data_IF_113283068247
#
_entry.id   IF_113283068247
#
_cell.length_a   1.000
_cell.length_b   1.000
_cell.length_c   1.000
_cell.angle_alpha   90.00
_cell.angle_beta   90.00
_cell.angle_gamma   90.00
#
_symmetry.space_group_name_H-M   'P 1'
#
loop_
_entity.id
_entity.type
_entity.pdbx_description
1 polymer ?
#
# COMPACT_ATOMS: atom_id res chain seq x y z
N UNK A 1 -19.56 -38.11 -33.59
CA UNK A 1 -18.70 -37.08 -33.73
C UNK A 1 -19.48 -35.83 -33.37
N UNK A 2 -19.41 -35.72 -32.24
CA UNK A 2 -20.39 -34.66 -31.13
C UNK A 2 -19.25 -33.95 -30.18
N UNK A 3 -18.32 -34.86 -29.99
CA UNK A 3 -17.49 -34.45 -28.44
C UNK A 3 -16.94 -33.13 -28.83
N UNK A 4 -16.18 -33.22 -30.11
CA UNK A 4 -14.92 -31.96 -29.92
C UNK A 4 -15.11 -30.74 -29.84
N UNK A 5 -16.62 -29.90 -29.90
CA UNK A 5 -16.97 -28.76 -29.99
C UNK A 5 -16.88 -28.09 -28.63
N UNK A 6 -17.65 -28.74 -27.75
CA UNK A 6 -17.74 -28.28 -26.33
C UNK A 6 -16.17 -27.86 -25.80
N UNK A 7 -14.82 -28.31 -26.04
CA UNK A 7 -13.85 -28.18 -25.00
C UNK A 7 -13.54 -26.99 -26.12
N UNK A 8 -13.90 -26.41 -26.91
CA UNK A 8 -13.00 -25.19 -27.80
C UNK A 8 -13.64 -23.51 -26.80
N UNK A 9 -14.72 -24.04 -27.00
CA UNK A 9 -15.57 -23.03 -26.38
C UNK A 9 -15.26 -22.82 -24.61
N UNK A 10 -14.67 -23.36 -24.00
CA UNK A 10 -14.66 -23.40 -22.88
C UNK A 10 -12.89 -22.68 -22.45
N UNK A 11 -12.48 -23.12 -23.52
CA UNK A 11 -10.80 -22.39 -23.06
C UNK A 11 -10.49 -20.97 -23.17
N UNK A 12 -11.62 -20.27 -24.83
CA UNK A 12 -11.86 -19.12 -25.19
C UNK A 12 -12.10 -18.23 -24.13
N UNK A 13 -13.43 -19.07 -23.38
CA UNK A 13 -14.10 -17.92 -22.26
C UNK A 13 -13.12 -17.89 -20.70
N UNK A 14 -12.30 -18.90 -20.71
CA UNK A 14 -11.42 -18.43 -19.71
C UNK A 14 -10.27 -17.66 -19.80
N UNK A 15 -9.57 -17.63 -21.13
CA UNK A 15 -8.49 -16.66 -21.66
C UNK A 15 -9.22 -14.73 -21.38
N UNK A 16 -10.65 -14.89 -21.92
CA UNK A 16 -11.40 -13.73 -21.96
C UNK A 16 -11.76 -13.12 -20.21
N UNK A 17 -11.91 -13.84 -19.25
CA UNK A 17 -12.32 -14.18 -17.71
C UNK A 17 -10.98 -13.63 -17.19
N UNK A 18 -9.67 -14.23 -17.60
CA UNK A 18 -8.26 -13.78 -17.44
C UNK A 18 -7.67 -12.35 -17.29
N UNK A 19 -8.26 -12.05 -18.61
CA UNK A 19 -7.70 -10.39 -19.22
C UNK A 19 -8.74 -9.66 -18.44
N UNK A 20 -10.16 -10.36 -18.29
CA UNK A 20 -10.92 -8.58 -17.40
C UNK A 20 -10.53 -9.06 -15.78
N UNK A 21 -9.93 -10.02 -15.46
CA UNK A 21 -9.44 -10.19 -13.73
C UNK A 21 -8.39 -9.08 -13.67
N UNK A 22 -7.40 -9.02 -14.51
CA UNK A 22 -6.56 -8.07 -14.45
C UNK A 22 -6.69 -6.47 -14.66
N UNK A 23 -7.37 -6.10 -14.75
CA UNK A 23 -8.26 -4.34 -15.21
C UNK A 23 -8.50 -4.05 -13.95
N UNK A 24 -9.25 -4.99 -13.30
CA UNK A 24 -10.05 -4.82 -11.78
C UNK A 24 -8.76 -4.99 -10.08
N UNK A 25 -7.42 -4.98 -10.74
CA UNK A 25 -6.81 -5.42 -9.35
C UNK A 25 -6.76 -3.67 -8.79
N UNK A 26 -6.64 -3.59 -7.61
CA UNK A 26 -6.62 -2.80 -6.76
C UNK A 26 -5.08 -2.00 -6.72
N UNK A 27 -4.93 -0.32 -6.74
CA UNK A 27 -3.40 -0.32 -6.67
C UNK A 27 -3.12 -0.86 -5.17
N UNK A 28 -1.55 -1.22 -5.07
CA UNK A 28 -0.84 -1.48 -3.56
C UNK A 28 -0.91 -0.39 -2.98
N UNK A 29 -1.68 0.41 -1.93
CA UNK A 29 -1.32 1.45 -1.71
C UNK A 29 -1.13 0.64 0.01
N UNK A 30 0.00 1.78 0.69
CA UNK A 30 0.72 1.31 1.61
C UNK A 30 1.12 3.02 2.62
N UNK A 31 0.48 3.16 3.79
CA UNK A 31 0.69 4.48 4.18
C UNK A 31 2.18 4.42 4.92
N UNK A 32 3.05 5.10 4.19
CA UNK A 32 4.57 5.02 4.39
C UNK A 32 5.05 5.97 5.64
N UNK A 33 3.85 6.45 6.98
CA UNK A 33 4.35 7.26 7.75
C UNK A 33 5.10 6.49 8.49
N UNK A 34 6.12 6.87 8.78
CA UNK A 34 6.96 5.93 9.83
C UNK A 34 6.43 4.88 10.83
N UNK A 35 5.66 5.08 12.24
CA UNK A 35 4.92 5.05 12.97
C UNK A 35 3.80 3.68 12.34
N UNK A 36 3.49 4.21 11.13
CA UNK A 36 2.54 3.38 10.84
C UNK A 36 3.03 2.57 10.29
N UNK A 37 3.97 2.53 8.81
CA UNK A 37 4.32 1.63 7.75
C UNK A 37 5.04 0.48 8.68
N UNK A 38 5.43 0.16 9.40
CA UNK A 38 5.47 -0.90 10.77
C UNK A 38 4.77 -2.17 10.65
N UNK A 39 3.70 -1.72 10.84
CA UNK A 39 2.31 -2.49 10.98
C UNK A 39 1.71 -3.09 9.61
N UNK A 40 1.73 -4.03 9.68
CA UNK A 40 0.84 -4.83 8.33
C UNK A 40 -0.55 -4.54 7.82
N UNK A 41 -0.43 -3.23 7.18
CA UNK A 41 -1.48 -3.29 6.92
C UNK A 41 -1.98 -4.14 5.33
N UNK A 42 -3.45 -4.87 5.46
CA UNK A 42 -3.49 -5.52 4.37
C UNK A 42 -3.41 -4.97 2.78
N UNK A 43 -2.92 -5.93 2.06
CA UNK A 43 -2.92 -5.79 0.77
C UNK A 43 -4.13 -6.07 -0.02
N UNK A 44 -4.61 -5.72 -0.84
CA UNK A 44 -5.73 -5.76 -1.54
C UNK A 44 -5.61 -6.81 -2.88
N UNK A 45 -5.41 -7.85 -2.90
CA UNK A 45 -5.18 -8.98 -3.75
C UNK A 45 -6.52 -9.25 -4.50
N UNK A 46 -6.36 -9.72 -5.54
CA UNK A 46 -7.13 -10.69 -6.07
C UNK A 46 -6.64 -11.90 -6.24
N UNK A 47 -7.14 -13.00 -6.19
CA UNK A 47 -6.98 -14.48 -6.68
C UNK A 47 -6.03 -14.95 -8.22
N UNK A 48 -5.16 -15.13 -8.26
CA UNK A 48 -4.41 -15.16 -9.93
C UNK A 48 -4.40 -16.26 -10.13
N UNK A 49 -4.80 -16.29 -11.19
CA UNK A 49 -4.45 -17.61 -11.80
C UNK A 49 -2.90 -18.12 -12.37
N UNK A 50 -2.45 -18.86 -11.68
CA UNK A 50 -1.07 -19.68 -11.64
C UNK A 50 -0.36 -18.81 -10.66
N UNK A 51 1.02 -18.68 -11.13
CA UNK A 51 2.07 -18.09 -10.12
C UNK A 51 1.92 -16.45 -10.83
N UNK A 52 2.72 -15.72 -9.93
CA UNK A 52 2.43 -14.06 -10.11
C UNK A 52 3.65 -13.84 -8.77
N UNK A 53 4.43 -12.64 -9.69
CA UNK A 53 5.71 -12.08 -8.94
C UNK A 53 5.25 -10.61 -9.14
N UNK A 54 5.19 -9.82 -8.38
CA UNK A 54 5.56 -7.91 -8.41
C UNK A 54 6.39 -7.73 -7.45
N UNK A 55 6.95 -6.51 -7.90
CA UNK A 55 7.59 -5.49 -7.13
C UNK A 55 6.93 -3.98 -7.22
N UNK A 56 7.46 -3.37 -6.01
CA UNK A 56 6.69 -2.49 -5.64
C UNK A 56 8.02 -1.18 -5.32
N UNK A 57 8.44 -0.37 -6.18
CA UNK A 57 9.11 0.56 -5.53
C UNK A 57 8.55 2.44 -5.38
N UNK A 58 8.48 2.67 -4.07
CA UNK A 58 7.48 3.67 -2.84
C UNK A 58 8.55 4.61 -2.83
N UNK A 59 8.66 6.20 -2.93
CA UNK A 59 9.44 7.23 -2.47
C UNK A 59 8.33 7.90 -1.65
N UNK A 60 8.65 8.22 -0.28
CA UNK A 60 7.72 9.44 0.47
C UNK A 60 8.56 10.21 0.99
N UNK A 61 8.14 11.63 0.92
CA UNK A 61 9.13 12.38 2.12
C UNK A 61 8.04 12.92 3.48
N UNK A 62 9.32 13.15 4.37
CA UNK A 62 8.51 13.04 5.48
C UNK A 62 8.86 14.35 6.42
N UNK A 63 7.97 15.55 6.55
CA UNK A 63 8.09 17.20 7.17
C UNK A 63 6.87 17.18 8.04
N UNK A 64 7.01 16.78 9.10
CA UNK A 64 6.39 17.05 10.55
C UNK A 64 6.71 17.67 11.13
N UNK A 65 6.15 18.23 12.55
CA UNK A 65 6.71 18.56 13.81
C UNK A 65 4.98 18.64 14.50
N UNK A 66 5.46 17.73 15.58
CA UNK A 66 3.67 18.12 16.28
C UNK A 66 4.14 17.82 17.90
N UNK A 67 3.62 18.52 18.43
CA UNK A 67 3.68 18.78 20.17
C UNK A 67 2.19 19.25 20.71
N UNK A 68 1.82 17.67 21.53
CA UNK A 68 0.54 17.99 21.93
C UNK A 68 0.44 16.66 23.42
N UNK A 69 -0.23 17.49 24.53
CA UNK A 69 0.34 16.70 25.95
C UNK A 69 1.40 16.13 26.38
N UNK A 70 2.29 16.37 26.18
CA UNK A 70 3.61 15.39 26.45
C UNK A 70 4.22 14.78 25.42
N UNK A 71 3.28 14.47 24.15
CA UNK A 71 4.08 13.75 23.28
C UNK A 71 4.29 14.80 22.10
N UNK A 72 5.51 14.21 21.45
CA UNK A 72 6.42 14.75 20.79
C UNK A 72 6.56 13.79 19.28
N UNK A 73 6.69 14.16 18.28
CA UNK A 73 6.52 14.01 17.20
C UNK A 73 7.67 14.68 16.17
N UNK A 74 7.96 14.34 15.60
CA UNK A 74 9.29 14.73 14.32
C UNK A 74 9.46 14.11 13.41
N UNK A 75 8.93 13.98 12.39
CA UNK A 75 9.52 13.72 11.14
C UNK A 75 10.55 14.27 10.14
N UNK A 76 11.38 14.40 9.86
CA UNK A 76 12.24 14.79 8.62
C UNK A 76 12.72 13.93 7.98
N UNK A 77 13.13 14.07 6.37
CA UNK A 77 13.57 12.46 5.60
C UNK A 77 13.03 12.23 4.80
N UNK A 78 13.53 11.24 4.29
CA UNK A 78 12.71 10.17 3.10
C UNK A 78 12.80 9.18 3.23
N UNK A 79 11.57 7.80 3.06
CA UNK A 79 11.63 6.85 3.05
C UNK A 79 11.30 6.09 1.80
N UNK A 80 12.32 5.24 1.36
CA UNK A 80 12.27 4.31 0.27
C UNK A 80 11.75 3.01 0.48
N UNK A 81 10.55 2.17 0.02
CA UNK A 81 10.22 1.11 0.17
C UNK A 81 9.75 0.34 -1.28
N UNK A 82 11.14 -0.80 -0.88
CA UNK A 82 11.28 -1.91 -2.04
C UNK A 82 10.12 -2.84 -1.49
N UNK A 83 9.23 -3.17 -2.18
CA UNK A 83 8.52 -4.62 -1.96
C UNK A 83 8.69 -5.52 -3.27
N UNK A 84 8.86 -7.29 -2.17
CA UNK A 84 8.54 -7.76 -3.36
C UNK A 84 7.95 -8.75 -3.04
N UNK A 85 6.51 -9.02 -4.19
CA UNK A 85 5.95 -10.11 -3.73
C UNK A 85 5.73 -11.39 -4.33
N UNK A 86 5.75 -12.59 -4.11
CA UNK A 86 5.57 -14.04 -5.17
C UNK A 86 3.68 -14.35 -4.53
N UNK A 87 3.14 -14.82 -5.48
CA UNK A 87 2.18 -15.06 -5.20
C UNK A 87 1.61 -16.78 -6.18
N UNK A 88 1.18 -17.66 -5.64
CA UNK A 88 0.16 -18.57 -6.48
C UNK A 88 -1.48 -18.93 -5.88
N UNK A 89 -1.85 -19.31 -7.17
CA UNK A 89 -2.80 -19.16 -7.11
C UNK A 89 -3.18 -20.87 -7.67
N UNK A 90 -4.08 -21.57 -6.96
CA UNK A 90 -4.17 -23.07 -6.92
C UNK A 90 -5.09 -23.67 -8.18
N UNK A 91 -6.22 -23.01 -8.66
CA UNK A 91 -6.53 -23.18 -9.51
C UNK A 91 -8.12 -23.66 -9.01
N UNK A 92 -8.33 -23.54 -7.69
CA UNK A 92 -9.58 -23.89 -7.44
C UNK A 92 -10.15 -22.53 -6.22
N UNK A 93 -9.72 -21.48 -7.14
CA UNK A 93 -9.81 -20.00 -6.27
C UNK A 93 -9.11 -19.52 -4.78
N UNK A 94 -8.00 -20.42 -4.62
CA UNK A 94 -7.13 -20.49 -2.97
C UNK A 94 -5.66 -19.88 -4.14
N UNK A 95 -5.09 -19.31 -3.03
CA UNK A 95 -3.64 -18.65 -3.39
C UNK A 95 -3.44 -18.69 -1.88
N UNK A 96 -2.18 -18.25 -1.88
CA UNK A 96 -0.69 -18.54 -1.02
C UNK A 96 0.22 -17.31 -1.42
N UNK A 97 0.37 -16.08 -0.83
CA UNK A 97 1.37 -15.41 -0.89
C UNK A 97 2.00 -15.08 -0.15
N UNK A 98 3.19 -14.26 -0.28
CA UNK A 98 4.45 -13.64 0.57
C UNK A 98 5.14 -12.21 -0.16
N UNK A 99 5.65 -11.59 0.96
CA UNK A 99 5.90 -9.82 0.67
C UNK A 99 7.00 -9.97 1.50
N UNK A 100 7.89 -9.13 0.90
CA UNK A 100 8.95 -9.22 1.67
C UNK A 100 9.39 -7.67 1.66
N UNK A 101 9.12 -6.31 2.02
CA UNK A 101 9.80 -5.00 1.89
C UNK A 101 10.63 -5.06 2.58
N UNK A 102 12.25 -4.15 1.79
CA UNK A 102 13.30 -3.60 2.20
C UNK A 102 12.82 -1.93 2.45
N UNK A 103 13.29 -1.44 3.41
CA UNK A 103 13.60 0.04 3.73
C UNK A 103 14.77 0.39 3.53
N UNK A 104 14.92 1.85 2.82
CA UNK A 104 15.57 2.77 3.12
C UNK A 104 15.18 4.03 3.63
N UNK A 105 15.76 4.49 4.89
CA UNK A 105 15.57 6.28 5.84
C UNK A 105 16.70 6.39 4.84
N UNK A 106 16.69 8.08 4.70
CA UNK A 106 17.58 9.02 4.27
C UNK A 106 17.12 10.26 4.74
N UNK A 107 17.92 11.42 4.08
CA UNK A 107 17.55 12.88 4.69
C UNK A 107 16.69 13.17 2.95
N UNK A 108 17.25 12.26 2.37
CA UNK A 108 16.39 12.04 0.53
C UNK A 108 17.02 13.20 -0.13
N UNK A 109 16.47 13.09 -1.28
CA UNK A 109 16.79 14.06 -2.36
C UNK A 109 15.16 14.49 -3.38
N UNK A 110 13.70 14.75 -2.53
CA UNK A 110 12.83 14.77 -2.77
C UNK A 110 12.21 16.45 -2.28
N UNK A 111 13.13 17.11 -1.67
CA UNK A 111 12.77 18.24 -0.97
C UNK A 111 12.53 19.55 -2.00
N UNK A 112 13.09 19.46 -3.34
CA UNK A 112 13.50 20.55 -4.12
C UNK A 112 12.11 20.23 -5.05
N UNK A 113 11.94 18.90 -5.21
CA UNK A 113 10.68 17.95 -5.75
C UNK A 113 9.18 18.81 -5.45
N UNK A 114 9.70 18.65 -4.22
CA UNK A 114 8.16 18.64 -3.18
C UNK A 114 7.95 20.30 -3.52
N UNK A 115 8.59 20.78 -3.50
CA UNK A 115 8.78 22.64 -2.73
C UNK A 115 8.41 22.95 -4.19
N UNK A 116 8.86 22.33 -5.73
CA UNK A 116 8.29 22.80 -6.98
C UNK A 116 6.78 22.23 -7.02
N UNK A 117 6.52 21.06 -6.57
CA UNK A 117 5.28 20.75 -6.83
C UNK A 117 4.00 21.75 -6.01
N UNK A 118 4.69 22.17 -4.62
CA UNK A 118 3.29 22.84 -3.44
C UNK A 118 3.64 24.37 -4.37
N UNK A 119 4.48 24.71 -5.24
CA UNK A 119 4.07 25.90 -5.88
C UNK A 119 3.47 26.12 -6.69
N UNK A 120 3.79 24.95 -7.65
CA UNK A 120 3.08 24.99 -8.55
C UNK A 120 1.37 24.51 -8.81
N UNK A 121 0.71 24.32 -7.70
CA UNK A 121 -0.48 23.98 -7.50
C UNK A 121 -1.12 25.03 -6.29
N UNK A 122 -0.09 25.87 -5.59
CA UNK A 122 -0.51 26.59 -4.82
C UNK A 122 -0.79 25.92 -3.33
N UNK A 123 -0.07 24.77 -3.50
CA UNK A 123 -0.03 24.18 -1.46
C UNK A 123 0.84 25.09 -0.48
N UNK A 124 0.35 24.87 0.75
CA UNK A 124 1.17 25.25 1.94
C UNK A 124 2.38 24.58 1.87
N UNK A 125 3.49 25.38 1.81
CA UNK A 125 5.41 24.64 2.33
C UNK A 125 5.02 24.38 3.33
N UNK A 126 3.99 23.88 4.37
CA UNK A 126 3.90 23.10 5.50
C UNK A 126 5.14 23.56 6.64
N UNK A 127 5.41 24.50 6.12
CA UNK A 127 6.98 25.20 7.06
C UNK A 127 8.69 24.70 6.86
N UNK A 128 8.68 24.26 5.85
CA UNK A 128 9.74 23.95 5.07
C UNK A 128 10.47 24.80 4.73
N UNK A 129 10.35 26.78 4.67
CA UNK A 129 11.30 27.63 4.24
C UNK A 129 12.18 27.94 5.35
N UNK A 130 13.70 28.07 5.06
CA UNK A 130 14.46 28.10 6.09
C UNK A 130 15.59 27.05 6.82
N UNK A 131 14.81 25.49 6.32
CA UNK A 131 15.66 24.77 7.51
C UNK A 131 16.84 23.86 6.00
N UNK A 132 17.76 23.45 6.65
CA UNK A 132 18.59 22.58 5.87
C UNK A 132 18.23 21.41 4.98
N UNK A 133 18.12 21.32 3.74
CA UNK A 133 17.67 20.18 2.69
C UNK A 133 18.63 18.99 3.12
N UNK A 134 17.99 18.20 2.87
CA UNK A 134 18.40 16.56 2.84
C UNK A 134 18.73 16.12 4.49
N UNK A 135 18.37 16.73 5.53
CA UNK A 135 18.15 16.87 7.17
C UNK A 135 17.23 15.02 7.09
N UNK A 136 17.93 14.22 8.29
CA UNK A 136 17.18 13.19 8.69
C UNK A 136 17.08 13.08 10.02
N UNK A 137 16.10 13.08 10.42
CA UNK A 137 15.90 13.27 12.01
C UNK A 137 14.22 12.64 12.02
N UNK A 138 14.02 11.80 12.58
CA UNK A 138 12.85 10.78 12.92
C UNK A 138 13.06 11.01 14.48
N UNK A 139 12.09 11.73 15.46
CA UNK A 139 12.81 11.40 16.86
C UNK A 139 10.90 11.64 17.47
N UNK A 140 10.74 10.76 18.67
CA UNK A 140 9.04 10.92 19.05
C UNK A 140 9.22 10.37 20.52
N UNK A 141 8.41 10.50 21.28
CA UNK A 141 7.95 10.60 22.97
C UNK A 141 8.26 11.62 23.57
N UNK A 142 8.49 11.69 25.06
CA UNK A 142 8.59 12.70 26.03
C UNK A 142 9.56 13.98 24.83
N UNK A 143 8.80 14.98 25.34
CA UNK A 143 9.74 16.43 24.63
C UNK A 143 10.56 16.67 25.27
N UNK A 144 11.52 16.46 26.08
CA UNK A 144 12.79 16.44 27.10
C UNK A 144 13.66 15.53 27.24
N UNK A 145 12.89 14.13 26.92
CA UNK A 145 13.68 12.73 26.60
C UNK A 145 12.85 11.79 25.73
N UNK A 146 13.53 12.27 24.32
CA UNK A 146 12.98 11.43 23.36
C UNK A 146 13.02 10.17 23.49
N UNK A 147 11.97 8.97 23.11
CA UNK A 147 11.92 7.66 23.22
C UNK A 147 13.03 7.05 22.25
N UNK A 148 12.47 7.44 21.14
CA UNK A 148 13.51 6.80 20.23
C UNK A 148 14.40 8.37 18.99
N UNK A 149 15.27 8.34 18.53
CA UNK A 149 16.19 9.11 17.82
C UNK A 149 16.89 8.45 16.83
N UNK A 150 16.51 9.11 15.47
CA UNK A 150 17.07 8.47 13.70
C UNK A 150 17.91 9.51 13.49
N UNK A 151 18.63 9.52 13.34
CA UNK A 151 19.71 10.51 12.66
C UNK A 151 20.53 10.35 11.68
N UNK A 152 20.79 8.58 11.20
CA UNK A 152 21.96 8.54 10.17
C UNK A 152 20.96 7.67 9.22
N UNK A 153 21.46 7.39 7.76
CA UNK A 153 21.02 6.84 6.80
C UNK A 153 21.15 5.35 6.99
N UNK A 154 20.32 4.25 7.34
CA UNK A 154 19.76 3.31 7.41
C UNK A 154 19.11 2.47 6.19
N UNK A 155 19.40 1.35 6.04
CA UNK A 155 18.78 0.40 5.15
C UNK A 155 18.21 -1.19 6.01
N UNK A 156 16.80 -2.15 5.71
CA UNK A 156 17.09 -3.32 6.06
C UNK A 156 15.99 -3.65 5.64
N UNK A 157 15.92 -5.27 5.32
CA UNK A 157 14.56 -5.80 5.39
C UNK A 157 13.56 -5.57 6.67
N UNK A 158 12.31 -5.22 5.67
CA UNK A 158 11.22 -5.01 7.01
C UNK A 158 10.42 -6.29 7.03
N UNK A 159 9.35 -6.38 7.62
CA UNK A 159 8.43 -7.64 8.10
C UNK A 159 7.62 -8.22 7.48
N UNK A 160 7.68 -9.39 7.14
CA UNK A 160 7.58 -10.22 5.95
C UNK A 160 6.01 -10.75 6.13
N UNK A 161 5.15 -10.66 5.22
CA UNK A 161 3.91 -10.64 5.78
C UNK A 161 3.64 -11.89 4.33
N UNK A 162 2.69 -13.03 5.01
CA UNK A 162 2.09 -14.14 4.28
C UNK A 162 0.87 -14.06 4.31
N UNK A 163 0.68 -14.29 2.97
CA UNK A 163 -1.09 -14.17 2.51
C UNK A 163 -2.03 -15.03 1.95
N UNK A 164 -3.15 -15.41 2.61
CA UNK A 164 -3.92 -16.59 2.07
C UNK A 164 -5.31 -16.03 2.09
N UNK A 165 -5.56 -16.68 0.64
CA UNK A 165 -7.11 -16.00 -0.14
C UNK A 165 -7.69 -17.03 -0.50
N UNK A 166 -9.09 -16.75 -0.67
CA UNK A 166 -9.97 -17.31 -1.44
C UNK A 166 -10.78 -16.80 -2.19
N UNK A 167 -11.30 -16.86 -3.47
CA UNK A 167 -11.96 -16.76 -4.15
C UNK A 167 -14.02 -17.21 -4.07
N UNK A 168 -14.62 -16.35 -3.39
CA UNK A 168 -16.23 -16.52 -3.23
C UNK A 168 -16.59 -16.66 -4.22
N UNK A 169 -18.01 -17.41 -4.51
CA UNK A 169 -18.58 -17.19 -5.95
C UNK A 169 -18.71 -17.16 -6.69
N UNK A 170 -19.26 -17.56 -8.07
CA UNK A 170 -19.26 -18.37 -9.54
C UNK A 170 -18.95 -17.31 -10.38
N UNK A 171 -19.48 -16.33 -10.22
CA UNK A 171 -18.99 -15.31 -11.17
C UNK A 171 -18.89 -14.11 -10.55
N UNK A 172 -18.10 -13.68 -10.50
CA UNK A 172 -16.85 -12.31 -10.17
C UNK A 172 -17.11 -12.23 -8.55
N UNK A 173 -16.67 -13.17 -7.54
CA UNK A 173 -17.18 -13.26 -6.15
C UNK A 173 -16.88 -12.22 -5.24
N UNK A 174 -16.38 -12.68 -4.06
CA UNK A 174 -15.54 -12.34 -3.24
C UNK A 174 -13.88 -11.91 -2.87
N UNK A 175 -13.23 -11.91 -2.41
CA UNK A 175 -12.13 -12.54 -2.52
C UNK A 175 -11.89 -12.17 -0.62
N UNK A 176 -11.84 -13.12 -0.02
CA UNK A 176 -11.64 -13.16 1.29
C UNK A 176 -9.96 -13.78 1.53
N UNK A 177 -9.48 -12.09 2.40
CA UNK A 177 -8.17 -12.71 2.39
C UNK A 177 -7.84 -12.69 4.55
N UNK A 178 -7.11 -13.86 4.63
CA UNK A 178 -6.16 -13.43 5.51
C UNK A 178 -4.93 -13.15 5.14
N UNK A 179 -4.18 -12.41 6.19
CA UNK A 179 -2.74 -12.42 6.25
C UNK A 179 -2.51 -11.93 7.87
N UNK A 180 -0.55 -12.63 8.02
CA UNK A 180 -0.51 -12.06 9.14
C UNK A 180 1.06 -11.41 8.75
N UNK A 181 1.42 -10.64 9.57
CA UNK A 181 2.85 -10.29 9.05
C UNK A 181 3.70 -10.70 10.61
N UNK A 182 4.76 -10.96 9.85
CA UNK A 182 5.61 -11.61 11.50
C UNK A 182 7.26 -11.02 11.04
N UNK A 183 7.32 -10.69 12.73
CA UNK A 183 8.47 -9.27 12.99
C UNK A 183 9.62 -10.06 12.50
N UNK A 184 10.29 -9.70 11.38
CA UNK A 184 11.75 -10.26 10.80
C UNK A 184 12.72 -9.25 10.27
N UNK A 185 11.53 -8.01 10.15
CA UNK A 185 12.56 -6.50 9.83
C UNK A 185 13.53 -6.12 11.06
N UNK A 186 13.85 -4.41 11.19
CA UNK A 186 14.72 -4.13 11.43
C UNK A 186 13.79 -2.71 12.29
N UNK A 187 13.34 -3.07 13.78
CA UNK A 187 13.12 -2.25 14.53
C UNK A 187 13.27 -0.89 14.85
N UNK A 188 14.81 -0.91 14.62
CA UNK A 188 15.44 0.34 15.19
C UNK A 188 15.87 1.24 13.75
N UNK A 189 15.99 0.79 12.16
CA UNK A 189 14.84 1.58 11.22
C UNK A 189 13.72 1.93 11.33
N UNK A 190 12.49 1.22 12.13
CA UNK A 190 11.37 1.05 11.52
C UNK A 190 10.67 0.76 10.36
N UNK A 191 11.14 -0.28 10.38
CA UNK A 191 10.79 -1.68 9.95
C UNK A 191 10.23 -2.75 9.77
N UNK A 192 10.04 -2.69 11.12
CA UNK A 192 9.18 -3.26 12.10
C UNK A 192 8.59 -3.15 13.38
N UNK A 193 7.70 -3.21 13.86
CA UNK A 193 7.39 -3.39 14.95
C UNK A 193 8.02 -4.20 16.16
N UNK A 194 8.13 -5.27 15.93
CA UNK A 194 8.61 -6.23 16.77
C UNK A 194 7.88 -7.41 17.24
N UNK A 195 6.79 -6.86 16.64
CA UNK A 195 5.42 -8.37 16.88
C UNK A 195 4.56 -8.34 15.91
N UNK A 196 3.82 -9.80 16.02
CA UNK A 196 2.83 -9.90 14.77
C UNK A 196 1.43 -9.10 14.75
N UNK A 197 1.33 -8.98 13.34
CA UNK A 197 -0.12 -8.45 13.18
C UNK A 197 -0.92 -9.92 12.42
N UNK A 198 -2.06 -9.77 12.59
CA UNK A 198 -2.99 -10.41 11.56
C UNK A 198 -4.06 -9.30 10.72
N UNK A 199 -4.67 -9.99 9.51
CA UNK A 199 -5.58 -9.19 9.19
C UNK A 199 -6.61 -10.38 8.56
N UNK A 200 -7.70 -9.84 8.50
CA UNK A 200 -9.09 -9.98 7.59
C UNK A 200 -9.45 -9.26 6.70
N UNK A 201 -9.44 -9.36 5.28
CA UNK A 201 -9.83 -8.64 4.34
C UNK A 201 -11.18 -8.92 3.61
N UNK A 202 -12.30 -8.43 3.19
CA UNK A 202 -13.17 -8.94 1.50
C UNK A 202 -13.03 -8.00 0.52
N UNK A 203 -12.77 -8.31 -0.52
CA UNK A 203 -12.62 -7.30 -1.66
C UNK A 203 -13.51 -7.70 -2.90
N UNK A 204 -14.02 -6.78 -3.31
CA UNK A 204 -15.02 -7.48 -4.39
C UNK A 204 -14.97 -6.57 -6.09
N UNK A 205 -14.68 -7.51 -7.06
CA UNK A 205 -14.25 -6.48 -7.89
C UNK A 205 -15.41 -7.03 -8.88
N UNK A 206 -15.82 -5.43 -9.77
CA UNK A 206 -16.79 -5.79 -10.86
C UNK A 206 -16.46 -5.09 -11.97
N UNK A 207 -16.74 -5.77 -13.29
CA UNK A 207 -16.64 -5.10 -14.41
C UNK A 207 -17.54 -4.37 -14.29
N UNK A 208 -17.48 -2.82 -15.12
CA UNK A 208 -18.92 -2.08 -15.67
C UNK A 208 -18.65 -2.38 -17.27
N UNK A 209 -19.55 -2.73 -17.65
CA UNK A 209 -20.05 -2.86 -19.44
C UNK A 209 -20.06 -1.48 -20.01
N UNK A 210 -19.16 -1.31 -20.44
CA UNK A 210 -18.89 0.35 -21.04
C UNK A 210 -19.01 -0.11 -22.85
N UNK A 211 -19.91 0.32 -23.05
CA UNK A 211 -19.75 -0.49 -24.68
C UNK A 211 -18.62 -0.51 -25.74
N UNK A 212 -18.08 0.05 -25.45
CA UNK A 212 -15.98 0.17 -25.94
C UNK A 212 -14.81 0.05 -25.01
N UNK A 213 -14.92 0.20 -24.13
CA UNK A 213 -13.79 0.18 -23.03
C UNK A 213 -13.92 -0.72 -21.96
N UNK A 214 -13.19 -1.67 -21.47
CA UNK A 214 -13.33 -2.39 -20.56
C UNK A 214 -13.21 -1.15 -18.84
N UNK A 215 -14.09 -1.26 -17.94
CA UNK A 215 -13.82 -0.66 -16.96
C UNK A 215 -14.38 -1.34 -15.78
N UNK A 216 -13.80 -1.47 -15.06
CA UNK A 216 -14.40 -1.47 -13.67
C UNK A 216 -14.36 -1.09 -12.15
N UNK A 217 -14.73 -1.55 -11.46
CA UNK A 217 -14.84 -0.68 -9.87
C UNK A 217 -14.54 -1.97 -9.47
N UNK A 218 -13.78 -1.35 -7.55
CA UNK A 218 -13.90 -2.53 -6.66
C UNK A 218 -14.16 -1.85 -5.28
N UNK A 219 -14.39 -2.60 -4.15
CA UNK A 219 -14.49 -1.94 -3.01
C UNK A 219 -13.72 -3.03 -2.22
N UNK A 220 -13.17 -2.96 -0.78
CA UNK A 220 -13.06 -4.05 0.29
C UNK A 220 -12.61 -3.38 1.65
N UNK A 221 -13.57 -4.15 2.40
CA UNK A 221 -13.65 -3.66 4.17
C UNK A 221 -12.85 -4.77 4.67
N UNK A 222 -12.17 -4.42 5.59
CA UNK A 222 -11.10 -5.34 6.22
C UNK A 222 -11.06 -4.70 7.82
N UNK A 223 -10.40 -5.37 8.93
CA UNK A 223 -9.78 -5.43 9.92
C UNK A 223 -8.25 -6.15 9.96
N UNK A 224 -7.85 -4.84 10.74
CA UNK A 224 -6.41 -5.32 11.16
C UNK A 224 -6.13 -5.67 12.60
N UNK A 225 -5.55 -6.66 13.23
CA UNK A 225 -5.14 -6.82 14.79
C UNK A 225 -3.69 -6.37 14.61
N UNK A 226 -3.60 -5.11 15.19
CA UNK A 226 -2.21 -4.86 15.51
C UNK A 226 -1.57 -5.33 16.79
N UNK A 227 -0.29 -5.77 16.91
CA UNK A 227 0.37 -6.15 17.96
C UNK A 227 1.14 -4.67 18.62
N UNK A 228 1.84 -4.50 19.91
CA UNK A 228 2.14 -3.97 20.43
C UNK A 228 3.71 -3.59 19.96
N UNK A 229 3.87 -2.51 19.50
CA UNK A 229 5.40 -2.19 18.94
C UNK A 229 6.20 -1.91 20.41
N UNK A 230 7.36 -2.63 20.01
CA UNK A 230 8.48 -2.52 21.27
C UNK A 230 9.21 -1.68 21.28
N UNK A 231 9.67 -0.72 20.43
CA UNK A 231 10.76 0.89 20.43
C UNK A 231 9.17 2.00 20.49
N UNK A 232 8.31 1.90 20.02
CA UNK A 232 7.28 2.95 20.43
C UNK A 232 6.04 3.08 21.22
N UNK A 233 6.66 4.37 22.26
CA UNK A 233 6.59 4.68 23.31
C UNK A 233 4.87 5.36 23.32
N UNK A 234 4.12 4.91 22.61
CA UNK A 234 2.49 5.47 22.44
C UNK A 234 1.61 3.98 22.40
N UNK A 235 0.70 4.01 23.20
CA UNK A 235 -0.12 3.09 23.05
C UNK A 235 -0.86 2.45 21.91
N UNK A 236 -0.84 1.14 21.21
CA UNK A 236 -1.42 0.69 19.73
C UNK A 236 -2.86 0.78 20.03
N UNK A 237 -3.43 0.77 19.20
CA UNK A 237 -5.11 0.39 18.84
C UNK A 237 -4.48 -1.02 18.48
N UNK A 238 -5.61 -1.74 18.86
CA UNK A 238 -6.21 -3.43 18.59
C UNK A 238 -6.28 -3.72 17.91
N UNK A 239 -7.27 -2.85 17.23
CA UNK A 239 -7.88 -2.90 16.10
C UNK A 239 -8.51 -1.92 15.12
N UNK A 240 -7.76 -2.23 13.78
CA UNK A 240 -7.84 -1.34 12.92
C UNK A 240 -8.37 -1.32 11.71
N UNK A 241 -9.62 -0.62 11.82
CA UNK A 241 -10.80 -1.00 10.45
C UNK A 241 -10.04 -0.10 9.50
N UNK A 242 -10.16 -1.07 8.43
CA UNK A 242 -9.50 -0.83 6.83
C UNK A 242 -10.82 -0.95 5.53
N UNK A 243 -10.08 0.34 4.44
CA UNK A 243 -11.46 -0.27 3.67
C UNK A 243 -10.85 0.70 2.34
N UNK A 244 -11.10 0.40 1.22
CA UNK A 244 -10.63 0.79 -0.42
C UNK A 244 -11.85 0.90 -0.89
N UNK A 245 -12.39 1.90 -1.56
CA UNK A 245 -13.16 2.02 -2.63
C UNK A 245 -12.18 2.76 -4.16
N UNK A 246 -12.44 2.36 -5.53
CA UNK A 246 -11.64 2.16 -6.30
C UNK A 246 -12.11 2.03 -7.43
N UNK A 247 -11.64 2.64 -9.06
CA UNK A 247 -11.86 1.98 -10.35
C UNK A 247 -10.95 1.65 -11.53
N UNK A 248 -11.41 0.82 -12.17
CA UNK A 248 -9.73 0.79 -13.21
C UNK A 248 -10.85 1.26 -14.31
N UNK A 249 -9.73 2.11 -15.67
CA UNK A 249 -10.41 2.01 -17.36
C UNK A 249 -9.60 2.37 -17.84
N UNK A 250 -9.49 1.41 -18.97
CA UNK A 250 -9.16 1.11 -20.44
C UNK A 250 -9.45 1.97 -21.16
N UNK A 251 -7.95 2.96 -21.44
CA UNK A 251 -7.72 3.82 -22.33
C UNK A 251 -7.65 3.35 -23.65
N UNK A 252 -6.73 2.94 -24.14
CA UNK A 252 -6.06 1.86 -24.91
C UNK A 252 -6.03 0.44 -24.53
N UNK A 253 -5.73 -0.27 -25.95
CA UNK A 253 -5.57 -1.77 -25.88
C UNK A 253 -4.83 -2.26 -24.84
N UNK A 254 -3.16 -1.41 -24.13
CA UNK A 254 -2.65 -2.04 -23.31
C UNK A 254 -2.15 -0.73 -22.50
N UNK A 255 -3.50 -0.02 -22.06
CA UNK A 255 -2.80 1.19 -21.26
C UNK A 255 -4.36 1.54 -20.60
N UNK A 256 -4.35 2.15 -19.42
CA UNK A 256 -5.21 2.10 -18.70
C UNK A 256 -4.85 3.25 -17.48
N UNK A 257 -5.90 3.86 -16.73
CA UNK A 257 -5.90 4.75 -15.84
C UNK A 257 -6.63 4.02 -14.41
N UNK A 258 -6.23 4.14 -12.85
CA UNK A 258 -7.01 3.46 -11.87
C UNK A 258 -6.83 5.01 -10.70
N UNK A 259 -8.28 5.29 -10.14
CA UNK A 259 -8.60 5.93 -8.85
C UNK A 259 -8.89 5.30 -8.23
N UNK A 260 -8.58 5.59 -6.80
CA UNK A 260 -8.56 4.89 -5.52
C UNK A 260 -8.99 5.26 -4.30
N UNK A 261 -9.37 4.86 -3.27
CA UNK A 261 -9.17 5.81 -2.11
C UNK A 261 -8.76 4.49 -1.30
N UNK A 262 -8.30 4.52 -0.21
CA UNK A 262 -7.72 4.21 0.95
C UNK A 262 -7.78 4.29 2.61
N UNK A 263 -8.35 3.81 3.38
CA UNK A 263 -9.18 4.34 4.91
C UNK A 263 -8.40 3.63 5.39
N UNK A 264 -7.87 3.80 6.32
CA UNK A 264 -7.35 3.34 8.00
C UNK A 264 -7.61 3.90 8.79
N UNK A 265 -8.43 3.46 10.41
CA UNK A 265 -8.39 3.75 11.47
C UNK A 265 -6.83 4.57 11.91
N UNK A 266 -6.93 5.30 13.35
CA UNK A 266 -5.43 4.93 13.74
C UNK A 266 -5.47 3.88 14.52
N UNK A 267 -3.54 4.28 14.60
CA UNK A 267 -2.87 3.48 14.74
C UNK A 267 -2.31 3.07 16.24
N UNK A 268 -2.70 4.18 17.10
CA UNK A 268 -2.33 4.62 18.11
C UNK A 268 -2.92 5.40 19.16
N UNK A 269 -3.28 5.32 20.49
CA UNK A 269 -4.38 6.14 21.33
C UNK A 269 -3.40 7.53 21.76
N UNK A 270 -3.11 7.90 20.54
CA UNK A 270 -2.85 9.69 20.76
C UNK A 270 -3.31 10.57 20.49
N UNK A 271 -3.08 11.93 20.68
CA UNK A 271 -3.42 13.30 20.82
C UNK A 271 -2.91 13.29 19.46
N UNK A 272 -1.81 13.08 19.14
CA UNK A 272 -1.14 13.29 17.61
C UNK A 272 -1.59 13.32 16.51
N UNK A 273 -2.46 13.80 15.71
CA UNK A 273 -3.17 13.51 14.56
C UNK A 273 -2.41 12.75 13.97
N UNK A 274 -1.09 12.63 13.64
CA UNK A 274 -0.43 11.60 12.34
C UNK A 274 -0.74 10.25 12.83
N UNK A 275 -0.87 10.09 14.19
CA UNK A 275 -0.67 8.50 14.68
C UNK A 275 -1.86 8.39 15.06
N UNK A 276 -2.41 9.24 15.79
CA UNK A 276 -3.89 9.32 16.59
C UNK A 276 -5.73 9.36 15.56
N UNK A 277 -5.17 9.26 14.45
CA UNK A 277 -6.64 10.01 13.76
C UNK A 277 -6.89 8.81 12.73
N UNK A 278 -7.94 8.93 11.88
CA UNK A 278 -8.14 8.19 10.53
C UNK A 278 -7.36 8.28 9.10
N UNK A 279 -7.00 7.73 8.83
CA UNK A 279 -6.23 8.15 7.27
C UNK A 279 -6.91 7.98 5.96
N UNK A 280 -6.74 8.64 5.42
CA UNK A 280 -7.42 8.71 3.74
C UNK A 280 -6.69 9.01 3.04
N UNK A 281 -6.25 8.16 2.23
CA UNK A 281 -5.68 8.35 1.20
C UNK A 281 -5.56 8.25 -0.24
N UNK A 282 -5.90 9.17 -1.40
CA UNK A 282 -5.99 9.19 -2.34
C UNK A 282 -5.45 8.82 -3.82
N UNK A 283 -5.64 8.03 -4.30
CA UNK A 283 -4.08 7.17 -5.47
C UNK A 283 -4.92 7.66 -7.21
N UNK A 284 -3.90 8.00 -7.49
CA UNK A 284 -4.08 7.80 -9.11
C UNK A 284 -3.17 7.27 -9.73
N UNK A 285 -3.76 6.70 -10.53
CA UNK A 285 -2.55 5.59 -11.30
C UNK A 285 -2.48 5.55 -13.06
N UNK A 286 -1.52 5.27 -13.57
CA UNK A 286 -1.77 4.79 -15.13
C UNK A 286 -0.72 3.22 -15.67
N UNK A 287 -1.30 2.31 -15.86
CA UNK A 287 -0.44 1.49 -16.06
C UNK A 287 -0.60 1.10 -17.48
N UNK A 288 0.32 -0.20 -17.81
CA UNK A 288 0.66 -0.57 -19.05
C UNK A 288 0.87 -1.91 -19.20
N UNK A 289 0.52 -2.35 -19.94
CA UNK A 289 0.70 -4.32 -20.23
C UNK A 289 1.91 -4.04 -21.17
N UNK A 290 2.95 -5.24 -20.64
CA UNK A 290 4.11 -5.11 -21.07
C UNK A 290 3.77 -6.95 -21.69
N UNK A 291 3.67 -6.89 -23.10
CA UNK A 291 3.49 -7.91 -24.03
C UNK A 291 2.00 -8.65 -23.19
N UNK A 292 1.84 -10.32 -22.89
CA UNK A 292 0.87 -11.24 -22.45
C UNK A 292 1.05 -11.36 -21.25
N UNK A 293 2.22 -11.08 -20.75
CA UNK A 293 2.33 -11.65 -19.06
C UNK A 293 2.61 -10.44 -17.69
N UNK A 294 3.93 -9.17 -18.60
CA UNK A 294 3.55 -8.25 -17.71
C UNK A 294 2.90 -6.87 -17.66
N UNK A 295 3.11 -6.57 -16.49
CA UNK A 295 2.36 -5.23 -16.30
C UNK A 295 3.44 -4.25 -15.47
N UNK A 296 3.36 -3.04 -15.89
CA UNK A 296 4.04 -1.46 -15.41
C UNK A 296 2.79 -0.40 -14.90
N UNK A 297 3.35 -0.57 -13.70
CA UNK A 297 2.03 0.76 -12.97
C UNK A 297 2.68 1.85 -12.72
N UNK A 298 2.47 3.05 -12.79
CA UNK A 298 2.83 4.33 -12.30
C UNK A 298 2.16 4.98 -11.25
N UNK A 299 2.29 4.96 -10.18
CA UNK A 299 0.83 6.16 -9.25
C UNK A 299 1.42 7.02 -8.25
N UNK A 300 0.92 8.04 -8.02
CA UNK A 300 0.82 9.28 -7.25
C UNK A 300 -0.65 8.65 -5.80
N UNK A 301 0.12 8.87 -4.67
CA UNK A 301 -0.98 8.74 -3.32
C UNK A 301 -0.60 9.99 -3.02
N UNK A 302 -1.48 10.65 -2.66
CA UNK A 302 -2.14 11.72 -1.55
C UNK A 302 -2.64 11.92 -0.72
N UNK A 303 -2.27 12.08 0.83
CA UNK A 303 -3.10 12.42 1.60
C UNK A 303 -4.44 13.39 1.52
N UNK A 304 -5.71 13.06 1.96
CA UNK A 304 -6.96 13.51 1.87
C UNK A 304 -7.24 14.23 3.62
N UNK A 305 -6.71 13.43 4.57
CA UNK A 305 -6.50 13.92 5.85
C UNK A 305 -5.35 14.42 6.65
N UNK A 306 -5.16 15.72 6.10
CA UNK A 306 -3.89 16.40 6.43
C UNK A 306 -3.39 15.43 7.82
N UNK A 307 -1.71 15.40 7.54
CA UNK A 307 -1.06 14.93 8.84
C UNK A 307 -0.83 13.27 9.03
N UNK A 308 -1.91 12.70 8.84
CA UNK A 308 -1.53 11.38 8.80
C UNK A 308 -0.94 10.26 7.92
N UNK A 309 -0.88 11.23 6.86
CA UNK A 309 -0.02 10.20 5.71
C UNK A 309 1.16 11.26 5.21
N UNK A 310 2.10 10.78 4.50
CA UNK A 310 3.03 11.25 3.89
C UNK A 310 1.92 12.25 2.95
N UNK A 311 2.72 13.54 2.56
CA UNK A 311 1.76 14.33 1.68
C UNK A 311 1.75 14.05 0.51
N UNK A 312 2.76 13.46 -0.02
CA UNK A 312 2.86 12.53 -1.41
C UNK A 312 3.33 11.09 -1.30
N UNK A 313 2.87 10.19 -1.99
CA UNK A 313 4.23 9.01 -2.14
C UNK A 313 4.22 8.94 -3.79
N UNK A 314 5.45 8.55 -4.44
CA UNK A 314 5.04 8.47 -5.95
C UNK A 314 5.95 6.92 -5.53
N UNK A 315 4.87 5.91 -6.52
CA UNK A 315 4.98 4.78 -6.65
C UNK A 315 5.34 3.95 -8.30
N UNK A 316 6.34 3.07 -8.30
CA UNK A 316 6.23 2.32 -9.61
C UNK A 316 6.42 1.13 -9.16
N UNK A 317 5.54 0.07 -10.00
CA UNK A 317 5.03 -1.12 -9.71
C UNK A 317 5.43 -2.06 -11.11
N UNK A 318 5.88 -3.01 -10.91
CA UNK A 318 5.97 -4.41 -12.23
C UNK A 318 5.59 -5.54 -11.30
N UNK A 319 4.90 -6.30 -12.79
CA UNK A 319 4.54 -7.47 -12.16
C UNK A 319 4.02 -8.58 -13.55
N UNK A 320 4.64 -9.14 -13.15
CA UNK A 320 4.49 -10.36 -14.19
C UNK A 320 3.99 -11.89 -13.63
N UNK A 321 3.22 -12.25 -14.59
CA UNK A 321 1.85 -13.59 -14.17
C UNK A 321 2.56 -14.51 -15.30
N UNK A 322 2.24 -16.02 -14.94
CA UNK A 322 2.64 -17.21 -15.71
C UNK A 322 2.08 -18.07 -15.18
#
# INVERSE_FOLDING_TARGET
MRIAKTIAGASVALSAAAAGAQLAEPVHVRNLNPLVSIFGLPAWDTVPIGTRFGATAEVANHYRFSLQNNERLRLDGETVRTNFAFTHGFGSGWSLGVEVPYYRVSGGVLDDVIDGWHSAFGMPDGGRNGRPEGELLYAFGDPLEPSFVLTEEQSGIGDTQVKFARLIGRDQGFVVQASIKLPTGDEELLASSGSSDWSVTLLRTRPLLARKRAASYYWGVGVLRAGDPDLIPFDAETWVPTGIIGGSWQVLPEFGLKGQIDVHGAFYESQLEEIGETAIQATLSAWRRMGQRGQIEFAVVEDLNVSTSPDIVLQVAAAWQW
#
